data_IF_364111505671
#
_entry.id   IF_364111505671
#
_cell.length_a   1.000
_cell.length_b   1.000
_cell.length_c   1.000
_cell.angle_alpha   90.00
_cell.angle_beta   90.00
_cell.angle_gamma   90.00
#
_symmetry.space_group_name_H-M   'P 1'
#
loop_
_entity.id
_entity.type
_entity.pdbx_description
1 polymer ?
#
# COMPACT_ATOMS: atom_id res chain seq x y z
N UNK A 1 9.09 9.93 -1.90
CA UNK A 1 8.39 9.13 -3.51
C UNK A 1 8.28 8.07 -3.99
N UNK A 2 7.28 7.43 -4.68
CA UNK A 2 7.87 5.84 -4.93
C UNK A 2 6.42 5.81 -6.01
N UNK A 3 6.92 4.83 -7.24
CA UNK A 3 6.32 4.94 -8.13
C UNK A 3 6.48 3.43 -8.57
N UNK A 4 4.48 2.92 -8.15
CA UNK A 4 4.44 1.49 -8.50
C UNK A 4 3.68 1.30 -9.97
N UNK A 5 4.56 0.51 -10.65
CA UNK A 5 3.83 0.37 -12.17
C UNK A 5 3.01 -0.50 -12.07
N UNK A 6 1.90 -0.24 -13.50
CA UNK A 6 0.88 -0.78 -13.54
C UNK A 6 1.25 -2.75 -13.23
N UNK A 7 0.08 -3.19 -12.88
CA UNK A 7 0.79 -4.53 -12.26
C UNK A 7 1.55 -5.03 -11.33
N UNK A 8 2.14 -3.82 -10.81
CA UNK A 8 2.86 -4.09 -9.43
C UNK A 8 2.16 -4.88 -8.68
N UNK A 9 3.10 -6.17 -7.93
CA UNK A 9 2.26 -6.73 -6.64
C UNK A 9 4.27 -7.13 -5.94
N UNK A 10 3.49 -7.01 -4.77
CA UNK A 10 4.34 -7.21 -3.32
C UNK A 10 4.72 -8.50 -3.02
N UNK A 11 6.19 -8.63 -3.48
CA UNK A 11 6.57 -10.24 -3.07
C UNK A 11 6.20 -10.76 -1.98
N UNK A 12 6.37 -9.88 -0.75
CA UNK A 12 5.76 -10.60 0.64
C UNK A 12 5.27 -10.00 1.30
N UNK A 13 4.85 -10.50 2.56
CA UNK A 13 3.98 -9.74 3.66
C UNK A 13 5.00 -8.73 4.31
N UNK A 14 4.93 -7.01 4.28
CA UNK A 14 5.61 -6.65 5.48
C UNK A 14 5.11 -6.31 6.57
N UNK A 15 5.97 -6.20 7.48
CA UNK A 15 5.87 -6.29 8.98
C UNK A 15 6.11 -4.64 9.46
N UNK A 16 6.97 -4.54 9.04
CA UNK A 16 6.93 -2.55 9.32
C UNK A 16 5.90 -1.61 9.28
N UNK A 17 5.76 -0.94 10.37
CA UNK A 17 5.11 0.43 10.05
C UNK A 17 5.22 1.01 8.97
N UNK A 18 4.33 1.49 8.25
CA UNK A 18 4.01 2.47 7.05
C UNK A 18 3.31 3.68 7.36
N UNK A 19 3.52 4.71 6.77
CA UNK A 19 2.31 5.98 6.85
C UNK A 19 1.99 6.06 4.59
N UNK A 20 0.94 6.09 4.07
CA UNK A 20 0.81 6.10 2.49
C UNK A 20 0.11 6.75 2.58
N UNK A 21 0.57 7.99 1.53
CA UNK A 21 -0.42 8.35 1.21
C UNK A 21 -0.08 8.78 -0.31
N UNK A 22 -1.30 8.42 -1.33
CA UNK A 22 -2.10 7.86 -2.81
C UNK A 22 -1.95 9.43 -3.22
N UNK A 23 -0.91 9.36 -4.62
CA UNK A 23 -0.90 10.65 -4.87
C UNK A 23 -1.96 10.82 -6.25
N UNK A 24 -1.17 10.10 -7.27
CA UNK A 24 -2.08 9.55 -8.09
C UNK A 24 -2.25 7.91 -8.66
N UNK A 25 -3.49 7.86 -9.26
CA UNK A 25 -3.95 5.83 -9.13
C UNK A 25 -4.20 5.18 -8.34
N UNK A 26 -3.99 4.01 -8.16
CA UNK A 26 -5.14 3.24 -7.22
C UNK A 26 -4.07 2.34 -6.39
N UNK A 27 -3.76 2.20 -4.91
CA UNK A 27 -3.32 0.89 -4.33
C UNK A 27 -3.97 0.01 -3.62
N UNK A 28 -4.28 -1.06 -3.84
CA UNK A 28 -4.75 -1.71 -3.45
C UNK A 28 -4.23 -2.54 -2.15
N UNK A 29 -4.46 -2.89 -0.89
CA UNK A 29 -3.44 -3.59 0.39
C UNK A 29 -4.12 -4.25 0.77
N UNK A 30 -3.67 -5.59 1.22
CA UNK A 30 -4.19 -6.73 1.35
C UNK A 30 -4.04 -6.80 3.08
N UNK A 31 -3.86 -7.03 3.94
CA UNK A 31 -3.67 -7.12 5.40
C UNK A 31 -3.68 -9.08 5.77
N UNK A 32 -2.88 -9.47 6.11
CA UNK A 32 -2.92 -10.88 6.51
C UNK A 32 -3.76 -12.00 6.86
N UNK A 33 -4.90 -10.89 7.76
CA UNK A 33 -5.96 -11.18 8.43
C UNK A 33 -7.01 -11.33 7.22
N UNK A 34 -7.35 -11.18 5.43
CA UNK A 34 -8.11 -10.80 4.78
C UNK A 34 -8.82 -9.81 4.62
N UNK A 35 -8.22 -8.79 5.57
CA UNK A 35 -9.02 -7.39 5.19
C UNK A 35 -8.27 -6.98 4.26
N UNK A 36 -9.31 -5.66 3.41
CA UNK A 36 -8.48 -5.47 2.00
C UNK A 36 -9.25 -3.73 1.80
N UNK A 37 -8.16 -2.94 1.43
CA UNK A 37 -8.42 -1.63 1.32
C UNK A 37 -7.68 -0.93 -0.17
N UNK A 38 -8.61 -0.31 -0.44
CA UNK A 38 -8.03 0.33 -1.81
C UNK A 38 -8.16 2.24 -1.39
N UNK A 39 -6.78 2.29 -1.49
CA UNK A 39 -6.25 3.94 -1.42
C UNK A 39 -6.71 4.53 -3.15
N UNK A 40 -7.48 5.95 -3.23
CA UNK A 40 -7.36 6.72 -4.19
C UNK A 40 -6.74 7.80 -4.24
N UNK A 41 -6.54 8.47 -5.02
CA UNK A 41 -5.61 10.03 -5.03
C UNK A 41 -6.09 10.45 -3.76
N UNK A 42 -5.26 11.08 -2.97
CA UNK A 42 -6.00 11.80 -1.69
C UNK A 42 -6.03 11.08 -0.54
N UNK A 43 -6.08 9.82 -0.29
CA UNK A 43 -6.52 8.91 0.64
C UNK A 43 -5.04 8.41 1.29
N UNK A 44 -5.17 8.15 2.56
CA UNK A 44 -4.20 7.58 2.97
C UNK A 44 -4.25 6.72 3.71
N UNK A 45 -3.48 5.53 4.23
CA UNK A 45 -3.42 4.12 5.17
C UNK A 45 -2.38 4.11 5.65
N UNK A 46 -2.42 3.88 7.40
CA UNK A 46 -1.24 3.62 8.28
C UNK A 46 -1.04 1.91 8.99
N UNK A 47 -0.34 1.72 8.86
CA UNK A 47 -0.13 0.46 9.71
C UNK A 47 0.85 0.76 10.81
N UNK A 48 0.78 -0.09 12.04
CA UNK A 48 1.77 0.05 13.17
C UNK A 48 3.08 -1.05 12.74
N UNK A 49 4.03 -1.00 12.86
CA UNK A 49 5.45 -2.10 13.63
C UNK A 49 4.85 -3.13 14.19
N UNK A 50 5.41 -4.25 13.48
CA UNK A 50 4.82 -5.99 13.82
C UNK A 50 2.93 -5.91 14.43
N UNK A 51 2.42 -5.15 14.17
CA UNK A 51 0.90 -4.92 14.16
C UNK A 51 0.25 -6.37 13.17
N UNK A 52 -0.03 -5.23 11.63
CA UNK A 52 -1.13 -6.09 10.98
C UNK A 52 0.04 -6.35 9.65
N UNK A 53 0.43 -7.44 9.27
CA UNK A 53 1.01 -7.75 7.77
C UNK A 53 0.15 -7.41 7.01
N UNK A 54 1.31 -6.32 5.77
CA UNK A 54 0.45 -6.21 4.42
C UNK A 54 0.94 -6.36 3.80
N UNK A 55 0.39 -6.30 2.20
CA UNK A 55 0.95 -6.30 0.84
C UNK A 55 0.05 -5.75 0.24
N UNK A 56 0.78 -4.98 -0.97
CA UNK A 56 0.28 -3.81 -1.86
C UNK A 56 0.20 -4.42 -2.87
N UNK A 57 -0.31 -4.43 -4.18
CA UNK A 57 -0.70 -4.13 -5.68
C UNK A 57 -1.37 -2.99 -6.13
N UNK A 58 -1.06 -3.37 -7.00
CA UNK A 58 -1.86 -1.87 -8.40
C UNK A 58 -1.90 -2.47 -9.58
N UNK A 59 -3.14 -2.56 -10.12
CA UNK A 59 -3.12 -2.52 -11.47
C UNK A 59 -2.98 -1.80 -12.60
N UNK A 60 -2.98 -0.42 -12.32
CA UNK A 60 -3.27 0.54 -13.30
C UNK A 60 -1.80 1.28 -12.44
N UNK A 61 -1.05 1.37 -11.76
CA UNK A 61 -0.08 1.74 -11.29
C UNK A 61 -0.50 2.99 -10.50
N UNK A 62 0.67 3.23 -9.40
CA UNK A 62 0.22 4.54 -7.91
C UNK A 62 1.89 5.01 -7.73
N UNK A 63 1.38 6.31 -7.60
CA UNK A 63 2.39 7.40 -7.15
C UNK A 63 1.60 7.32 -5.52
N UNK A 64 3.04 6.96 -4.72
CA UNK A 64 2.37 7.15 -3.63
C UNK A 64 3.75 7.91 -3.02
N UNK A 65 3.14 8.83 -1.80
CA UNK A 65 4.21 8.85 -0.34
C UNK A 65 3.96 8.29 0.40
N UNK A 66 5.35 7.40 0.81
CA UNK A 66 5.86 6.62 1.87
C UNK A 66 6.59 6.93 2.90
N UNK A 67 6.32 6.64 4.38
CA UNK A 67 6.84 6.68 5.19
C UNK A 67 7.06 5.79 5.99
N UNK A 68 8.31 4.86 6.26
CA UNK A 68 8.24 4.06 7.33
C UNK A 68 9.05 4.50 8.61
#
# INVERSE_FOLDING_TARGET
MVEYSPGYLADHWCWRGHILLCLEGELHTELEDGRQFTLTAGMSYQVGNNAEGHRSFSTTGAKLFIVD
#
